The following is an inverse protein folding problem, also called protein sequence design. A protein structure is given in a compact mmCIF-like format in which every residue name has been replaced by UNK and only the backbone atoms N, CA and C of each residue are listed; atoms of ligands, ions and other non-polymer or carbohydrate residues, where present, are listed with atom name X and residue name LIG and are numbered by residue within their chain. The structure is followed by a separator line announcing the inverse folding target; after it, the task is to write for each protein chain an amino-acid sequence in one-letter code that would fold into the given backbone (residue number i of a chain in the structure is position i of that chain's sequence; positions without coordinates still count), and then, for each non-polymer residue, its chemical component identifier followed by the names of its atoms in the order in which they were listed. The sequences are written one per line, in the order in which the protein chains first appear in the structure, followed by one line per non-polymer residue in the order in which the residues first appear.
data_IF_962783476577
#
_entry.id   IF_962783476577
#
_cell.length_a   1.000
_cell.length_b   1.000
_cell.length_c   1.000
_cell.angle_alpha   90.00
_cell.angle_beta   90.00
_cell.angle_gamma   90.00
#
_symmetry.space_group_name_H-M   'P 1'
#
loop_
_entity.id
_entity.type
_entity.pdbx_description
1 polymer ?
#
# COMPACT_ATOMS: atom_id res chain seq x y z
N UNK A 1 -12.23 -26.40 -9.36
CA UNK A 1 -12.70 -24.45 -9.10
C UNK A 1 -11.33 -24.10 -8.99
N UNK A 2 -10.66 -23.62 -9.60
CA UNK A 2 -9.45 -23.03 -9.52
C UNK A 2 -9.10 -21.75 -8.28
N UNK A 3 -8.74 -22.04 -7.17
CA UNK A 3 -8.54 -21.07 -5.96
C UNK A 3 -7.25 -19.69 -6.68
N UNK A 4 -6.90 -20.47 -7.47
CA UNK A 4 -5.32 -19.57 -8.00
C UNK A 4 -5.97 -18.17 -8.56
N UNK A 5 -7.08 -18.08 -9.72
CA UNK A 5 -7.70 -16.89 -10.33
C UNK A 5 -8.01 -15.28 -9.39
N UNK A 6 -8.97 -16.18 -8.25
CA UNK A 6 -9.06 -15.17 -6.96
C UNK A 6 -7.84 -14.28 -6.52
N UNK A 7 -6.71 -15.91 -6.51
CA UNK A 7 -5.68 -14.61 -5.81
C UNK A 7 -4.92 -13.62 -6.44
N UNK A 8 -4.78 -13.88 -7.63
CA UNK A 8 -4.22 -13.59 -8.32
C UNK A 8 -4.61 -11.81 -8.94
N UNK A 9 -6.17 -12.10 -8.79
CA UNK A 9 -6.92 -11.05 -9.11
C UNK A 9 -6.43 -9.76 -7.66
N UNK A 10 -6.96 -10.98 -6.44
CA UNK A 10 -6.34 -10.08 -5.31
C UNK A 10 -5.37 -9.43 -4.98
N UNK A 11 -3.98 -10.63 -5.82
CA UNK A 11 -2.85 -9.65 -5.83
C UNK A 11 -2.67 -8.27 -6.42
N UNK A 12 -3.12 -8.34 -8.10
CA UNK A 12 -3.21 -7.69 -8.80
C UNK A 12 -3.76 -6.44 -8.47
N UNK A 13 -4.78 -6.23 -7.40
CA UNK A 13 -5.55 -5.10 -6.86
C UNK A 13 -4.89 -4.17 -5.63
N UNK A 14 -4.35 -5.24 -4.71
CA UNK A 14 -3.31 -4.58 -3.59
C UNK A 14 -2.22 -4.23 -4.16
N UNK A 15 -1.72 -4.32 -5.50
CA UNK A 15 -0.72 -3.67 -5.92
C UNK A 15 -1.17 -2.20 -6.33
N UNK A 16 -2.40 -2.10 -6.85
CA UNK A 16 -3.16 -0.88 -7.76
C UNK A 16 -3.21 -0.06 -6.50
N UNK A 17 -4.00 -0.68 -5.26
CA UNK A 17 -4.12 0.21 -4.10
C UNK A 17 -2.65 0.85 -3.44
N UNK A 18 -1.78 -0.31 -3.91
CA UNK A 18 -0.29 0.49 -2.88
C UNK A 18 0.09 1.49 -3.88
N UNK A 19 0.07 1.39 -5.43
CA UNK A 19 0.46 2.68 -5.75
C UNK A 19 -0.26 3.75 -5.88
N UNK A 20 -1.41 3.48 -5.74
CA UNK A 20 -2.45 4.68 -5.19
C UNK A 20 -2.65 5.46 -4.18
N UNK A 21 -2.16 5.00 -2.86
CA UNK A 21 -2.60 5.39 -1.93
C UNK A 21 -1.41 6.52 -2.20
N UNK A 22 -2.26 8.01 -1.62
CA UNK A 22 -1.80 9.21 -1.60
C UNK A 22 -2.19 9.78 0.04
N UNK A 23 -3.18 9.54 0.82
CA UNK A 23 -3.63 10.32 1.94
C UNK A 23 -2.81 9.28 2.95
N UNK A 24 -2.99 10.14 4.17
CA UNK A 24 -2.41 9.09 5.38
C UNK A 24 -3.32 8.07 5.81
N UNK A 25 -4.88 8.50 5.83
CA UNK A 25 -5.50 7.35 6.13
C UNK A 25 -5.64 5.53 5.18
N UNK A 26 -5.52 6.40 3.87
CA UNK A 26 -5.08 5.34 2.62
C UNK A 26 -3.86 4.58 2.80
N UNK A 27 -2.95 4.79 3.23
CA UNK A 27 -1.75 4.56 3.46
C UNK A 27 -1.89 3.66 4.47
N UNK A 28 -2.18 4.06 5.67
CA UNK A 28 -2.44 3.04 6.94
C UNK A 28 -3.46 1.88 6.79
N UNK A 29 -4.50 2.01 5.86
CA UNK A 29 -5.59 1.18 5.55
C UNK A 29 -4.72 -0.05 4.84
N UNK A 30 -4.04 0.63 3.73
CA UNK A 30 -3.35 -0.41 2.62
C UNK A 30 -2.02 -1.05 3.30
N UNK A 31 -1.55 -0.55 3.97
CA UNK A 31 -0.11 -0.90 4.58
C UNK A 31 -0.63 -2.15 5.90
N UNK A 32 -1.65 -2.18 5.84
CA UNK A 32 -2.35 -2.86 6.88
C UNK A 32 -3.01 -4.31 5.82
N UNK A 33 -3.33 -3.72 4.88
CA UNK A 33 -3.95 -5.16 3.81
C UNK A 33 -2.56 -5.90 3.30
N UNK A 34 -1.58 -4.73 2.86
CA UNK A 34 -0.63 -5.62 2.65
C UNK A 34 0.40 -6.41 3.57
N UNK A 35 0.32 -6.06 4.95
CA UNK A 35 0.98 -6.89 5.56
C UNK A 35 -0.28 -7.88 6.11
N UNK A 36 -1.52 -8.22 5.78
CA UNK A 36 -1.75 -9.19 5.61
C UNK A 36 -2.03 -10.30 4.70
N UNK A 37 -1.06 -9.76 3.38
CA UNK A 37 -1.16 -10.50 2.11
C UNK A 37 0.31 -11.11 2.40
N UNK A 38 1.44 -10.54 3.47
CA UNK A 38 2.88 -11.21 3.19
C UNK A 38 2.81 -12.17 4.57
N UNK A 39 1.75 -12.00 5.19
CA UNK A 39 1.64 -12.99 6.26
C UNK A 39 0.98 -14.28 5.52
N UNK A 40 0.40 -13.79 4.61
CA UNK A 40 -0.39 -15.36 4.13
C UNK A 40 0.58 -16.02 2.67
N UNK A 41 1.39 -15.05 2.18
CA UNK A 41 2.40 -15.35 1.45
C UNK A 41 3.97 -14.54 1.32
N UNK A 42 4.48 -15.24 2.75
CA UNK A 42 6.12 -15.02 2.76
C UNK A 42 6.93 -14.66 1.81
N UNK A 43 6.87 -15.50 0.34
CA UNK A 43 7.77 -16.25 -0.92
C UNK A 43 7.27 -14.95 -1.83
N UNK A 44 6.00 -13.97 -1.70
CA UNK A 44 6.18 -12.88 -2.63
C UNK A 44 6.63 -12.38 -2.43
N UNK A 45 8.15 -12.19 -3.18
CA UNK A 45 9.31 -11.10 -2.82
C UNK A 45 8.69 -9.51 -3.67
N UNK A 46 7.78 -10.12 -4.55
CA UNK A 46 7.22 -8.86 -5.45
C UNK A 46 6.56 -7.93 -5.22
N UNK A 47 5.62 -8.71 -3.83
CA UNK A 47 4.84 -7.58 -3.12
C UNK A 47 5.43 -6.35 -1.55
N UNK A 48 7.11 -7.04 -1.11
CA UNK A 48 8.00 -6.27 -0.48
C UNK A 48 7.99 -5.36 -0.49
N UNK A 49 8.24 -4.98 -1.62
CA UNK A 49 8.56 -3.58 -2.43
C UNK A 49 7.42 -2.29 -2.27
N UNK A 50 6.09 -3.05 -1.99
CA UNK A 50 4.93 -2.22 -1.11
C UNK A 50 4.99 -1.21 -0.43
N UNK A 51 6.09 -2.12 0.84
CA UNK A 51 6.00 -1.40 1.78
C UNK A 51 6.95 -0.12 1.83
N UNK A 52 7.71 0.10 0.74
CA UNK A 52 8.80 1.35 1.10
C UNK A 52 8.07 2.19 -0.05
N UNK A 53 7.59 1.80 -1.19
CA UNK A 53 6.61 2.47 -1.84
C UNK A 53 5.24 3.24 -0.60
N UNK A 54 4.64 2.75 -0.08
CA UNK A 54 3.72 3.30 1.44
C UNK A 54 4.90 4.13 2.16
N UNK A 55 6.07 3.99 2.60
CA UNK A 55 6.75 5.16 3.24
C UNK A 55 7.18 6.17 2.63
N UNK A 56 7.18 6.08 0.99
CA UNK A 56 7.70 7.04 0.44
C UNK A 56 6.37 7.71 0.23
N UNK A 57 5.37 7.32 -0.20
CA UNK A 57 3.83 8.26 0.08
C UNK A 57 3.73 9.00 1.40
N UNK A 58 3.73 8.14 2.39
CA UNK A 58 3.71 8.84 3.53
C UNK A 58 4.67 9.94 3.65
N UNK A 59 5.88 9.74 3.63
CA UNK A 59 6.31 11.27 3.68
C UNK A 59 5.79 12.25 2.79
N UNK A 60 5.85 12.31 1.38
CA UNK A 60 5.30 13.25 0.64
C UNK A 60 3.74 13.47 1.32
N UNK A 61 3.06 12.74 1.79
CA UNK A 61 1.92 13.13 2.05
C UNK A 61 1.52 14.08 3.30
N UNK A 62 3.05 14.00 4.62
CA UNK A 62 3.50 14.14 5.57
C UNK A 62 3.55 16.18 5.20
N UNK A 63 4.32 15.85 4.48
CA UNK A 63 5.37 17.36 3.70
C UNK A 63 4.14 17.96 3.00
N UNK A 64 3.12 17.89 2.51
CA UNK A 64 1.80 18.32 1.84
C UNK A 64 1.40 19.04 3.16
N UNK A 65 1.01 18.22 3.64
CA UNK A 65 0.16 18.28 5.36
C UNK A 65 0.53 19.50 6.12
N UNK A 66 2.29 19.34 6.25
CA UNK A 66 2.73 20.21 6.94
C UNK A 66 2.92 22.11 5.61
N UNK A 67 3.14 21.60 4.97
CA UNK A 67 3.48 22.96 3.91
C UNK A 67 1.86 23.74 3.80
N UNK A 68 0.51 22.97 3.82
CA UNK A 68 -0.68 23.54 3.98
C UNK A 68 -0.57 24.22 5.31
N UNK A 69 -0.80 24.26 6.80
CA UNK A 69 -0.77 24.52 8.16
C UNK A 69 0.68 25.80 8.66
N UNK A 70 1.56 25.77 7.37
CA UNK A 70 2.31 27.39 7.26
C UNK A 70 1.71 28.48 6.53
N UNK A 71 0.72 28.15 5.30
CA UNK A 71 0.15 29.44 4.59
C UNK A 71 -1.17 30.02 5.15
N UNK A 72 -1.53 29.12 6.36
CA UNK A 72 -2.73 29.55 7.10
C UNK A 72 -2.77 30.35 8.46
#
# INVERSE_FOLDING_TARGET
MELTETQEEYREWLIDLVLSANTIPEIAATREMLQQWMEAHPDDLGMMDGFDHLAMSQTIALSHAEGEKQAA
#
